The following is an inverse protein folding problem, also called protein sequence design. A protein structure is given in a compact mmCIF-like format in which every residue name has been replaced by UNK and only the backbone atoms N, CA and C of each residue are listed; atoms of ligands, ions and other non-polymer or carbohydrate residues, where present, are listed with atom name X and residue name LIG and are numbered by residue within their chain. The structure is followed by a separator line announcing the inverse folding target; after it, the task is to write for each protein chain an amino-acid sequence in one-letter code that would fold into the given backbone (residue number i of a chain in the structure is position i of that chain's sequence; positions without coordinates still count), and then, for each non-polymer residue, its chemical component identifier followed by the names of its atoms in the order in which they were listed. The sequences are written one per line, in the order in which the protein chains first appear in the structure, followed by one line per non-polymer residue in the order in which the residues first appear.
data_IF_882460047989
#
_entry.id   IF_882460047989
#
_cell.length_a   1.000
_cell.length_b   1.000
_cell.length_c   1.000
_cell.angle_alpha   90.00
_cell.angle_beta   90.00
_cell.angle_gamma   90.00
#
_symmetry.space_group_name_H-M   'P 1'
#
loop_
_entity.id
_entity.type
_entity.pdbx_description
1 polymer ?
#
# COMPACT_ATOMS: atom_id res chain seq x y z
N UNK A 1 -56.87 50.00 33.72
CA UNK A 1 -57.03 48.70 32.87
C UNK A 1 -55.68 48.45 32.36
N UNK A 2 -54.64 47.83 33.03
CA UNK A 2 -53.34 47.45 32.79
C UNK A 2 -52.94 46.37 32.03
N UNK A 3 -52.75 45.91 30.63
CA UNK A 3 -52.60 44.80 29.85
C UNK A 3 -51.14 44.45 30.14
N UNK A 4 -50.92 43.38 30.53
CA UNK A 4 -49.12 42.49 30.70
C UNK A 4 -49.39 42.02 29.79
N UNK A 5 -47.87 41.70 29.51
CA UNK A 5 -47.90 41.43 27.89
C UNK A 5 -46.41 40.74 28.59
N UNK A 6 -47.00 39.28 28.51
CA UNK A 6 -45.75 38.32 28.67
C UNK A 6 -45.33 38.21 27.52
N UNK A 7 -43.57 38.05 27.37
CA UNK A 7 -42.67 37.88 26.13
C UNK A 7 -42.48 35.92 26.58
N UNK A 8 -42.62 35.53 25.22
CA UNK A 8 -42.54 33.90 24.85
C UNK A 8 -40.55 34.02 24.80
N UNK A 9 -39.76 33.39 25.78
CA UNK A 9 -38.80 32.71 25.09
C UNK A 9 -38.26 31.69 24.56
N UNK A 10 -38.60 31.91 23.58
CA UNK A 10 -37.79 30.61 22.36
C UNK A 10 -36.71 30.16 22.93
N UNK A 11 -36.49 29.24 23.65
CA UNK A 11 -34.92 28.13 23.54
C UNK A 11 -34.99 27.78 22.52
N UNK A 12 -33.70 28.35 21.46
CA UNK A 12 -33.34 27.58 20.72
C UNK A 12 -32.26 26.45 21.16
N UNK A 13 -32.45 25.24 20.98
CA UNK A 13 -31.36 23.99 21.51
C UNK A 13 -30.99 23.68 20.27
N UNK A 14 -29.93 23.92 20.25
CA UNK A 14 -28.47 23.46 19.56
C UNK A 14 -28.64 22.44 19.78
N UNK A 15 -28.89 21.48 19.16
CA UNK A 15 -28.27 20.13 19.39
C UNK A 15 -27.28 19.47 18.41
N UNK A 16 -26.14 20.09 19.15
CA UNK A 16 -24.74 19.70 18.70
C UNK A 16 -24.89 17.97 18.48
N UNK A 17 -24.83 17.97 17.25
CA UNK A 17 -24.60 16.11 16.95
C UNK A 17 -23.25 16.23 16.86
N UNK A 18 -22.77 15.85 18.58
CA UNK A 18 -21.32 15.63 18.44
C UNK A 18 -21.39 14.07 18.17
N UNK A 19 -21.47 13.52 16.42
CA UNK A 19 -21.30 11.58 16.04
C UNK A 19 -19.76 11.68 16.97
N UNK A 20 -19.94 10.97 17.87
CA UNK A 20 -18.98 10.25 18.47
C UNK A 20 -18.89 9.17 17.28
N UNK A 21 -17.28 8.78 16.70
CA UNK A 21 -16.97 7.58 16.28
C UNK A 21 -17.05 6.53 17.13
N UNK A 22 -17.86 5.44 17.25
CA UNK A 22 -17.92 4.59 18.06
C UNK A 22 -17.40 3.33 17.80
N UNK A 23 -15.90 3.65 17.60
CA UNK A 23 -14.83 2.14 17.50
C UNK A 23 -16.10 0.65 17.70
N UNK A 24 -16.18 0.53 16.07
CA UNK A 24 -17.13 -0.71 15.63
C UNK A 24 -16.49 -1.74 16.46
N UNK A 25 -16.71 -2.74 17.82
CA UNK A 25 -16.13 -3.67 17.93
C UNK A 25 -16.91 -5.03 17.37
N UNK A 26 -16.29 -5.82 16.84
CA UNK A 26 -16.63 -7.42 16.63
C UNK A 26 -17.89 -7.33 17.65
N UNK A 27 -19.09 -7.95 16.73
CA UNK A 27 -19.90 -8.57 18.01
C UNK A 27 -19.77 -10.10 18.33
N UNK A 28 -18.70 -10.94 18.21
CA UNK A 28 -18.74 -12.24 18.57
C UNK A 28 -17.05 -12.04 17.89
N UNK A 29 -16.02 -12.55 19.21
CA UNK A 29 -14.60 -12.71 19.10
C UNK A 29 -14.56 -13.74 17.52
N UNK A 30 -13.75 -13.20 16.66
CA UNK A 30 -13.07 -14.06 15.53
C UNK A 30 -11.48 -14.23 15.07
N UNK A 31 -11.20 -14.81 14.36
CA UNK A 31 -10.08 -15.41 14.23
C UNK A 31 -9.40 -14.97 13.01
N UNK A 32 -8.31 -14.24 12.57
CA UNK A 32 -8.37 -13.71 11.52
C UNK A 32 -6.44 -13.40 11.13
N UNK A 33 -6.03 -14.51 10.32
CA UNK A 33 -4.66 -14.96 9.72
C UNK A 33 -4.37 -13.69 8.45
N UNK A 34 -3.83 -12.97 8.68
CA UNK A 34 -3.07 -12.32 7.15
C UNK A 34 -1.57 -12.77 6.47
N UNK A 35 -1.45 -13.09 5.81
CA UNK A 35 -0.66 -13.65 4.74
C UNK A 35 -0.07 -12.66 4.38
N UNK A 36 1.14 -12.06 4.18
CA UNK A 36 2.11 -10.88 3.44
C UNK A 36 2.96 -11.73 2.68
N UNK A 37 3.81 -10.88 1.52
CA UNK A 37 4.31 -11.36 0.42
C UNK A 37 5.46 -11.98 1.08
N UNK A 38 5.95 -11.44 1.68
CA UNK A 38 7.64 -12.14 2.20
C UNK A 38 7.70 -11.33 3.86
N UNK A 39 7.55 -12.53 4.43
CA UNK A 39 7.89 -11.50 5.95
C UNK A 39 9.13 -10.93 6.55
N UNK A 40 9.43 -10.35 7.23
CA UNK A 40 10.88 -9.55 7.65
C UNK A 40 11.11 -8.63 7.35
N UNK A 41 11.08 -7.83 6.02
CA UNK A 41 11.48 -6.99 5.58
C UNK A 41 10.00 -5.32 6.46
N UNK A 42 10.77 -4.30 6.47
CA UNK A 42 10.11 -3.34 7.33
C UNK A 42 8.78 -3.07 6.68
N UNK A 43 8.13 -2.73 5.44
CA UNK A 43 6.87 -2.79 5.42
C UNK A 43 5.87 -3.69 6.02
N UNK A 44 5.98 -4.79 6.36
CA UNK A 44 5.22 -5.52 6.78
C UNK A 44 5.34 -5.96 8.13
N UNK A 45 6.28 -5.41 8.68
CA UNK A 45 6.37 -5.35 10.11
C UNK A 45 5.63 -4.70 11.02
N UNK A 46 5.63 -3.24 9.69
CA UNK A 46 4.99 -2.10 10.54
C UNK A 46 3.18 -2.25 9.91
N UNK A 47 3.13 -3.24 9.13
CA UNK A 47 1.83 -4.02 8.79
C UNK A 47 1.30 -4.36 9.93
N UNK A 48 1.97 -5.42 10.32
CA UNK A 48 1.93 -6.27 11.51
C UNK A 48 1.62 -5.78 13.08
N UNK A 49 2.22 -4.50 13.41
CA UNK A 49 1.98 -3.42 14.16
C UNK A 49 0.21 -3.02 14.36
N UNK A 50 0.16 -2.88 13.02
CA UNK A 50 -1.55 -1.75 12.92
C UNK A 50 -2.11 -3.44 13.41
N UNK A 51 -2.03 -4.49 12.60
CA UNK A 51 -3.12 -5.50 12.65
C UNK A 51 -3.14 -6.07 14.21
N UNK A 52 -2.07 -5.77 14.13
CA UNK A 52 -2.47 -6.67 16.03
C UNK A 52 -2.79 -5.36 17.11
N UNK A 53 -2.40 -4.04 17.06
CA UNK A 53 -2.87 -3.21 17.65
C UNK A 53 -4.68 -2.95 17.47
N UNK A 54 -4.60 -2.76 16.05
CA UNK A 54 -6.76 -2.97 15.85
C UNK A 54 -7.27 -4.27 16.51
N UNK A 55 -6.17 -5.03 15.91
CA UNK A 55 -7.30 -7.04 16.52
C UNK A 55 -7.58 -6.74 17.99
N UNK A 56 -6.54 -6.07 18.75
CA UNK A 56 -6.69 -5.95 20.49
C UNK A 56 -7.85 -4.56 20.88
N UNK A 57 -7.74 -3.57 20.00
CA UNK A 57 -8.79 -2.96 20.08
C UNK A 57 -10.25 -3.18 19.67
N UNK A 58 -10.47 -4.34 18.83
CA UNK A 58 -11.26 -4.64 18.25
C UNK A 58 -11.98 -6.07 18.89
N UNK A 59 -11.08 -6.41 19.48
CA UNK A 59 -11.59 -7.45 20.32
C UNK A 59 -11.36 -9.03 18.88
N UNK A 60 -10.35 -8.79 18.10
CA UNK A 60 -10.55 -9.63 17.12
C UNK A 60 -8.90 -10.62 17.37
N UNK A 61 -9.06 -11.70 17.51
CA UNK A 61 -7.69 -12.26 17.52
C UNK A 61 -7.00 -12.06 16.07
N UNK A 62 -6.36 -11.55 15.81
CA UNK A 62 -5.68 -11.08 14.04
C UNK A 62 -3.96 -11.34 14.64
N UNK A 63 -3.10 -11.87 13.25
CA UNK A 63 -2.07 -11.90 13.24
C UNK A 63 -1.56 -12.26 11.97
N UNK A 64 -0.32 -12.05 11.62
CA UNK A 64 0.15 -12.09 10.44
C UNK A 64 1.40 -13.02 10.14
N UNK A 65 1.48 -13.56 9.36
CA UNK A 65 2.23 -15.11 8.73
C UNK A 65 2.76 -14.55 7.38
N UNK A 66 3.85 -14.69 7.31
CA UNK A 66 4.27 -14.66 5.59
C UNK A 66 5.70 -15.45 5.30
N UNK A 67 5.71 -15.91 3.91
CA UNK A 67 7.18 -16.61 3.65
C UNK A 67 7.96 -16.17 3.85
N UNK A 68 9.48 -16.84 4.13
CA UNK A 68 10.63 -16.14 4.12
C UNK A 68 11.64 -15.57 2.85
N UNK A 69 10.78 -15.74 1.75
CA UNK A 69 10.89 -15.24 0.38
C UNK A 69 9.75 -15.01 -0.23
N UNK A 70 9.67 -14.02 -1.26
CA UNK A 70 8.96 -13.79 -2.22
C UNK A 70 8.62 -14.86 -2.84
N UNK A 71 7.62 -15.94 -2.43
CA UNK A 71 7.32 -17.04 -3.46
C UNK A 71 5.85 -17.45 -3.30
N UNK A 72 4.90 -17.64 -4.19
CA UNK A 72 3.74 -17.78 -4.09
C UNK A 72 3.15 -19.13 -3.66
N UNK A 73 4.48 -19.85 -4.11
CA UNK A 73 3.75 -21.73 -3.71
C UNK A 73 4.19 -21.76 -1.75
N UNK A 74 4.83 -20.87 -1.31
CA UNK A 74 5.32 -20.48 0.34
C UNK A 74 3.42 -20.02 1.01
N UNK A 75 3.29 -18.86 0.00
CA UNK A 75 1.74 -18.39 0.31
C UNK A 75 0.75 -19.39 0.14
N UNK A 76 0.89 -19.88 -0.42
CA UNK A 76 -0.08 -21.18 -0.74
C UNK A 76 -0.58 -21.90 0.09
N UNK A 77 1.19 -22.57 0.92
CA UNK A 77 1.16 -22.96 1.96
C UNK A 77 0.69 -22.90 3.57
N UNK A 78 1.20 -21.60 3.62
CA UNK A 78 0.32 -20.68 4.90
C UNK A 78 -1.06 -20.30 4.63
N UNK A 79 -1.73 -20.15 3.51
CA UNK A 79 -3.02 -20.17 3.72
C UNK A 79 -4.06 -21.47 3.81
N UNK A 80 -2.91 -22.68 3.19
CA UNK A 80 -3.56 -24.25 3.61
C UNK A 80 -3.62 -24.25 4.90
N UNK A 81 -2.54 -24.00 5.82
CA UNK A 81 -2.18 -24.03 7.26
C UNK A 81 -3.47 -23.04 8.08
N UNK A 82 -3.78 -22.06 7.38
CA UNK A 82 -4.66 -21.42 7.99
C UNK A 82 -5.64 -21.52 8.37
N UNK A 83 -6.55 -22.29 6.75
CA UNK A 83 -7.84 -23.26 6.70
C UNK A 83 -7.85 -24.44 7.50
N UNK A 84 -6.58 -25.08 7.89
CA UNK A 84 -6.49 -26.01 8.44
C UNK A 84 -6.80 -25.79 10.16
N UNK A 85 -6.27 -24.65 10.57
CA UNK A 85 -6.68 -23.95 11.90
C UNK A 85 -7.94 -23.15 12.13
N UNK A 86 -8.94 -23.57 11.09
CA UNK A 86 -9.97 -22.73 10.80
C UNK A 86 -10.58 -21.42 11.66
N UNK A 87 -9.67 -20.65 11.03
CA UNK A 87 -9.84 -19.17 11.39
C UNK A 87 -10.64 -18.17 10.48
N UNK A 88 -11.36 -17.73 11.01
CA UNK A 88 -12.68 -17.15 10.48
C UNK A 88 -12.51 -15.79 9.14
N UNK A 89 -11.64 -15.67 9.15
CA UNK A 89 -10.98 -14.55 8.17
C UNK A 89 -9.38 -14.84 7.42
N UNK A 90 -9.18 -14.66 6.80
CA UNK A 90 -7.64 -14.82 5.56
C UNK A 90 -7.86 -13.38 4.83
N UNK A 91 -6.36 -12.35 5.58
CA UNK A 91 -6.65 -11.49 4.48
C UNK A 91 -4.85 -11.80 3.74
N UNK A 92 -4.58 -11.55 2.85
CA UNK A 92 -3.78 -12.18 2.08
C UNK A 92 -3.53 -10.89 1.19
N UNK A 93 -1.82 -10.12 0.98
CA UNK A 93 -1.13 -9.41 0.47
C UNK A 93 -0.46 -10.55 -0.78
N UNK A 94 -1.15 -10.81 -1.95
CA UNK A 94 -0.36 -11.62 -2.87
C UNK A 94 0.44 -11.60 -3.78
N UNK A 95 1.62 -12.42 -4.01
CA UNK A 95 2.79 -12.74 -4.56
C UNK A 95 2.37 -12.79 -5.90
N UNK A 96 0.98 -14.11 -5.92
CA UNK A 96 0.39 -13.97 -7.64
C UNK A 96 -0.77 -14.23 -7.42
N UNK A 97 -1.34 -13.15 -7.79
CA UNK A 97 -2.88 -13.26 -8.16
C UNK A 97 -3.53 -14.49 -8.17
N UNK A 98 -2.92 -15.35 -9.48
CA UNK A 98 -3.31 -16.37 -10.35
C UNK A 98 -3.21 -17.87 -9.34
N UNK A 99 -1.70 -17.66 -8.55
CA UNK A 99 -1.34 -19.07 -8.67
C UNK A 99 -2.24 -19.06 -6.85
N UNK A 100 -2.87 -17.83 -6.53
CA UNK A 100 -3.20 -17.97 -5.21
C UNK A 100 -4.79 -18.24 -5.75
N UNK A 101 -5.61 -18.07 -6.48
CA UNK A 101 -7.05 -18.43 -6.92
C UNK A 101 -7.32 -19.52 -6.20
N UNK A 102 -6.82 -20.59 -6.40
CA UNK A 102 -7.14 -22.10 -6.03
C UNK A 102 -7.35 -22.26 -4.96
N UNK A 103 -6.62 -21.87 -4.13
CA UNK A 103 -6.25 -22.05 -2.52
C UNK A 103 -7.51 -20.98 -2.09
N UNK A 104 -7.49 -20.06 -2.16
CA UNK A 104 -8.21 -18.87 -1.82
C UNK A 104 -10.07 -19.50 -1.92
N UNK A 105 -9.93 -20.34 -3.24
CA UNK A 105 -11.47 -20.82 -3.30
C UNK A 105 -11.70 -21.81 -2.40
N UNK A 106 -10.60 -22.97 -2.22
CA UNK A 106 -10.75 -23.73 -0.65
C UNK A 106 -11.21 -22.99 0.58
N UNK A 107 -10.42 -21.90 0.68
CA UNK A 107 -10.86 -20.93 1.69
C UNK A 107 -12.49 -20.83 1.95
N UNK A 108 -12.82 -19.90 0.84
CA UNK A 108 -14.30 -20.02 0.82
C UNK A 108 -15.28 -20.79 0.83
N UNK A 109 -15.01 -22.02 0.02
CA UNK A 109 -15.38 -23.31 0.11
C UNK A 109 -15.89 -23.90 1.85
N UNK A 110 -14.54 -23.38 2.63
CA UNK A 110 -14.49 -24.03 3.85
C UNK A 110 -15.49 -22.88 5.23
N UNK A 111 -15.81 -22.10 4.16
CA UNK A 111 -16.89 -20.65 5.04
C UNK A 111 -15.69 -19.68 5.22
N UNK A 112 -14.89 -19.79 5.15
CA UNK A 112 -13.66 -18.80 5.59
C UNK A 112 -13.75 -17.60 4.80
N UNK A 113 -13.71 -16.18 5.30
CA UNK A 113 -13.91 -14.84 4.63
C UNK A 113 -12.48 -14.36 3.90
N UNK A 114 -12.22 -13.73 2.93
CA UNK A 114 -11.10 -13.84 2.15
C UNK A 114 -11.49 -12.23 1.77
N UNK A 115 -10.09 -11.73 1.94
CA UNK A 115 -9.47 -10.09 2.00
C UNK A 115 -8.65 -9.99 1.34
N UNK A 116 -8.31 -9.29 0.52
CA UNK A 116 -6.85 -8.95 0.02
C UNK A 116 -6.50 -7.20 -0.23
N UNK A 117 -5.85 -7.25 -0.48
CA UNK A 117 -4.96 -5.99 -0.06
C UNK A 117 -3.33 -5.80 -1.48
N UNK A 118 -3.18 -5.16 -1.91
CA UNK A 118 -2.39 -4.61 -3.86
C UNK A 118 -2.85 -5.82 -4.82
N UNK A 119 -4.10 -6.57 -4.82
CA UNK A 119 -5.00 -7.35 -5.51
C UNK A 119 -6.15 -7.55 -6.44
N UNK A 120 -6.42 -5.94 -6.76
CA UNK A 120 -7.41 -5.32 -7.08
C UNK A 120 -8.09 -6.85 -8.81
N UNK A 121 -9.49 -6.69 -8.67
CA UNK A 121 -9.85 -8.18 -9.21
C UNK A 121 -9.64 -9.16 -8.73
N UNK A 122 -9.29 -9.52 -7.66
CA UNK A 122 -9.00 -11.30 -7.05
C UNK A 122 -10.28 -11.63 -6.98
N UNK A 123 -10.61 -13.09 -8.06
CA UNK A 123 -11.74 -13.26 -8.21
C UNK A 123 -12.59 -13.99 -6.68
N UNK A 124 -11.66 -15.02 -6.15
CA UNK A 124 -11.47 -15.51 -4.71
C UNK A 124 -11.51 -14.75 -3.49
N UNK A 125 -11.56 -13.65 -3.65
CA UNK A 125 -11.74 -12.84 -2.33
C UNK A 125 -13.53 -11.81 -2.40
N UNK A 126 -13.33 -11.96 -1.35
CA UNK A 126 -15.18 -11.20 -0.68
C UNK A 126 -14.84 -9.99 -1.17
N UNK A 127 -13.60 -9.14 -0.56
CA UNK A 127 -13.11 -7.70 -0.79
C UNK A 127 -11.63 -7.51 -0.74
N UNK A 128 -11.15 -6.84 -1.74
CA UNK A 128 -9.92 -6.33 -1.91
C UNK A 128 -9.86 -5.08 -1.52
N UNK A 129 -9.02 -4.08 -0.66
CA UNK A 129 -9.01 -2.54 -0.38
C UNK A 129 -7.50 -1.93 -1.17
N UNK A 130 -7.28 -0.90 -1.12
CA UNK A 130 -6.95 -0.09 -1.75
C UNK A 130 -6.61 1.14 -1.33
N UNK A 131 -5.13 1.62 -0.64
CA UNK A 131 -5.37 3.06 -0.09
C UNK A 131 -4.88 4.32 -0.86
N UNK A 132 -4.12 3.54 -1.92
CA UNK A 132 -4.28 4.84 -3.27
C UNK A 132 -4.93 4.26 -4.53
N UNK A 133 -5.01 5.20 -5.29
CA UNK A 133 -5.30 5.47 -6.31
C UNK A 133 -4.52 5.00 -7.62
N UNK A 134 -4.66 3.83 -8.33
CA UNK A 134 -3.39 3.28 -9.31
C UNK A 134 -3.61 4.83 -10.28
N UNK A 135 -4.05 5.38 -10.42
CA UNK A 135 -3.81 6.43 -11.73
C UNK A 135 -3.05 7.51 -11.45
N UNK A 136 -3.42 8.07 -10.06
CA UNK A 136 -2.79 9.30 -9.17
C UNK A 136 -1.35 8.88 -9.21
N UNK A 137 -1.26 7.51 -8.41
CA UNK A 137 -0.05 7.07 -7.85
C UNK A 137 0.76 7.07 -8.91
N UNK A 138 0.73 6.34 -10.36
CA UNK A 138 1.70 6.03 -11.17
C UNK A 138 2.03 7.49 -11.93
N UNK A 139 1.10 8.69 -12.09
CA UNK A 139 0.76 9.58 -12.62
C UNK A 139 1.95 10.75 -12.07
N UNK A 140 1.58 11.05 -10.56
CA UNK A 140 2.45 11.56 -9.70
C UNK A 140 3.83 11.38 -9.39
N UNK A 141 4.13 10.17 -9.44
CA UNK A 141 5.63 9.61 -9.42
C UNK A 141 5.85 10.04 -10.85
N UNK A 142 6.10 9.95 -12.04
CA UNK A 142 6.32 10.01 -13.33
C UNK A 142 6.55 11.25 -13.83
N UNK A 143 5.64 12.32 -13.55
CA UNK A 143 5.55 13.71 -12.80
C UNK A 143 7.04 14.22 -12.35
N UNK A 144 7.05 13.64 -11.25
CA UNK A 144 8.48 14.05 -10.41
C UNK A 144 9.54 13.49 -10.74
N UNK A 145 9.54 12.33 -10.93
CA UNK A 145 10.73 11.69 -12.27
C UNK A 145 11.23 12.79 -13.85
N UNK A 146 9.96 12.70 -14.37
CA UNK A 146 10.24 13.66 -15.68
C UNK A 146 10.75 15.23 -15.08
N UNK A 147 10.34 15.78 -14.34
CA UNK A 147 10.91 17.45 -13.69
C UNK A 147 12.45 17.29 -13.28
N UNK A 148 12.78 15.87 -12.81
CA UNK A 148 14.01 16.06 -12.47
C UNK A 148 15.09 15.62 -13.12
N UNK A 149 14.63 14.26 -14.62
CA UNK A 149 14.85 14.31 -15.52
C UNK A 149 15.39 15.52 -16.46
N UNK A 150 15.00 16.71 -16.43
CA UNK A 150 14.19 17.28 -17.27
C UNK A 150 13.81 17.13 -18.05
N UNK A 151 12.04 16.10 -18.49
CA UNK A 151 11.60 15.60 -19.66
C UNK A 151 12.18 15.11 -20.51
N UNK A 152 13.47 14.79 -20.50
CA UNK A 152 13.84 13.44 -21.54
C UNK A 152 14.81 12.85 -20.88
N UNK A 153 15.54 11.72 -21.80
CA UNK A 153 16.31 10.72 -21.56
C UNK A 153 15.58 9.28 -21.16
N UNK A 154 16.68 8.54 -20.51
CA UNK A 154 16.46 7.78 -20.59
C UNK A 154 16.31 7.25 -18.99
N UNK A 155 15.50 6.44 -18.33
CA UNK A 155 14.93 5.52 -17.25
C UNK A 155 14.84 3.95 -17.32
N UNK A 156 14.71 3.29 -16.31
CA UNK A 156 14.61 1.87 -15.86
C UNK A 156 13.25 2.26 -14.81
N UNK A 157 12.18 0.71 -14.87
CA UNK A 157 11.44 0.80 -14.43
C UNK A 157 11.75 -0.43 -13.12
N UNK A 158 11.47 -0.44 -11.72
CA UNK A 158 11.43 -1.38 -10.86
C UNK A 158 10.08 -1.86 -10.55
N UNK A 159 9.66 -2.93 -10.37
CA UNK A 159 8.68 -3.84 -9.45
C UNK A 159 8.78 -4.59 -8.96
N UNK A 160 7.79 -4.93 -7.30
CA UNK A 160 8.15 -5.69 -6.51
C UNK A 160 8.23 -7.10 -6.87
N UNK A 161 6.92 -7.34 -7.73
CA UNK A 161 7.53 -8.56 -8.56
C UNK A 161 6.68 -8.82 -9.82
N UNK A 162 6.65 -9.03 -10.68
CA UNK A 162 5.68 -8.92 -12.43
C UNK A 162 4.70 -9.32 -12.35
N UNK A 163 4.32 -10.24 -10.92
CA UNK A 163 2.79 -11.11 -11.00
C UNK A 163 2.29 -10.48 -10.01
N UNK A 164 2.70 -9.46 -9.39
CA UNK A 164 1.90 -8.92 -8.07
C UNK A 164 1.19 -7.63 -9.10
N UNK A 165 -0.37 -7.42 -9.16
CA UNK A 165 -1.38 -6.61 -10.35
C UNK A 165 -1.07 -5.16 -9.56
N UNK A 166 -1.10 -4.94 -8.69
CA UNK A 166 -1.37 -3.24 -8.21
C UNK A 166 -0.25 -2.53 -8.27
N UNK A 167 1.58 -3.36 -8.32
CA UNK A 167 2.54 -2.40 -8.48
C UNK A 167 2.83 -2.29 -9.90
N UNK A 168 2.43 -3.80 -10.71
CA UNK A 168 2.75 -3.35 -12.20
C UNK A 168 1.05 -2.14 -12.88
N UNK A 169 0.02 -2.16 -12.19
CA UNK A 169 -0.78 -1.02 -12.51
C UNK A 169 -0.54 0.54 -12.44
N UNK A 170 0.23 -0.11 -11.21
CA UNK A 170 1.34 1.70 -11.14
C UNK A 170 2.36 2.17 -11.78
N UNK A 171 2.94 1.32 -12.12
CA UNK A 171 3.99 1.21 -13.64
C UNK A 171 3.53 1.49 -14.90
N UNK A 172 2.36 0.23 -14.98
CA UNK A 172 1.51 0.73 -16.09
C UNK A 172 0.95 2.29 -16.57
N UNK A 173 0.41 2.50 -15.64
CA UNK A 173 -0.14 3.93 -15.45
C UNK A 173 0.75 5.25 -15.39
N UNK A 174 1.89 5.23 -15.11
CA UNK A 174 2.90 5.83 -15.24
C UNK A 174 3.91 5.94 -16.21
N UNK A 175 4.43 5.10 -17.17
CA UNK A 175 4.30 4.18 -18.50
C UNK A 175 3.12 5.15 -19.49
N UNK A 176 1.84 5.55 -19.08
CA UNK A 176 1.17 5.76 -20.17
C UNK A 176 1.04 6.91 -20.04
N UNK A 177 1.40 7.84 -18.71
CA UNK A 177 1.43 9.51 -18.49
C UNK A 177 2.91 9.33 -19.05
N UNK A 178 4.08 9.01 -19.42
CA UNK A 178 4.69 9.22 -19.69
C UNK A 178 4.83 9.23 -21.27
N UNK A 179 4.19 8.50 -22.04
CA UNK A 179 4.14 8.25 -23.20
C UNK A 179 3.50 9.86 -24.01
N UNK A 180 2.28 10.05 -22.76
CA UNK A 180 1.50 10.91 -23.15
C UNK A 180 1.72 12.37 -23.22
N UNK A 181 2.32 12.69 -21.67
CA UNK A 181 3.01 14.02 -21.39
C UNK A 181 4.31 13.62 -21.45
N UNK A 182 5.47 13.13 -21.81
CA UNK A 182 6.77 13.41 -21.99
C UNK A 182 7.48 12.29 -22.74
N UNK A 183 7.30 12.79 -24.31
CA UNK A 183 7.66 11.72 -25.55
C UNK A 183 9.15 11.35 -25.49
N UNK A 184 9.95 12.41 -25.28
CA UNK A 184 11.23 12.23 -25.08
C UNK A 184 12.16 12.07 -24.21
N UNK A 185 10.96 10.87 -22.93
CA UNK A 185 11.53 10.17 -21.57
C UNK A 185 11.11 8.56 -22.91
N UNK A 186 12.57 7.74 -22.41
CA UNK A 186 12.51 6.34 -22.97
C UNK A 186 13.12 5.74 -22.20
N UNK A 187 12.13 4.29 -21.54
CA UNK A 187 12.53 3.32 -21.03
C UNK A 187 13.71 2.07 -21.28
N UNK A 188 14.29 2.24 -20.88
CA UNK A 188 15.65 1.51 -21.84
C UNK A 188 15.30 0.01 -21.36
N UNK A 189 14.54 -1.14 -21.24
CA UNK A 189 14.06 -2.16 -20.90
C UNK A 189 12.51 -2.04 -20.77
N UNK A 190 11.72 -3.69 -20.59
CA UNK A 190 10.78 -3.35 -19.73
C UNK A 190 11.43 -3.75 -18.22
N UNK A 191 10.02 -3.86 -17.19
CA UNK A 191 10.18 -4.02 -15.89
C UNK A 191 10.82 -4.84 -15.52
N UNK A 192 11.49 -4.64 -14.46
CA UNK A 192 12.41 -5.60 -13.47
C UNK A 192 11.73 -5.89 -11.90
N UNK A 193 11.00 -6.91 -12.06
CA UNK A 193 10.87 -7.53 -10.71
C UNK A 193 11.51 -7.55 -9.78
N UNK A 194 12.33 -6.82 -9.24
CA UNK A 194 13.34 -6.69 -8.03
C UNK A 194 13.16 -5.97 -6.68
N UNK A 195 11.73 -5.00 -6.72
CA UNK A 195 12.00 -4.19 -6.09
C UNK A 195 11.51 -4.43 -4.49
N UNK A 196 11.05 -5.87 -4.17
CA UNK A 196 11.05 -6.74 -3.16
C UNK A 196 12.70 -6.85 -2.60
N UNK A 197 13.62 -6.57 -3.10
CA UNK A 197 15.14 -7.56 -2.19
C UNK A 197 16.20 -5.66 -2.69
N UNK A 198 16.62 -5.29 -1.51
CA UNK A 198 17.55 -4.34 -1.45
C UNK A 198 18.36 -4.95 -2.48
N UNK A 199 19.76 -6.50 -2.17
CA UNK A 199 20.58 -6.38 -3.20
C UNK A 199 20.63 -7.12 -4.49
N UNK A 200 18.99 -7.08 -4.74
CA UNK A 200 18.56 -7.44 -6.45
C UNK A 200 18.97 -5.96 -6.97
N UNK A 201 17.90 -4.83 -6.53
CA UNK A 201 17.45 -3.59 -6.80
C UNK A 201 19.14 -3.04 -6.92
N UNK A 202 19.78 -2.90 -6.05
CA UNK A 202 21.39 -2.57 -6.08
C UNK A 202 22.01 -3.36 -7.48
N UNK A 203 21.66 -4.15 -7.35
CA UNK A 203 22.78 -5.12 -8.37
C UNK A 203 21.93 -5.20 -9.79
N UNK A 204 20.87 -4.89 -10.04
CA UNK A 204 20.11 -4.46 -11.56
C UNK A 204 20.55 -2.65 -11.63
N UNK A 205 20.58 -1.84 -10.98
CA UNK A 205 21.03 -0.60 -10.68
C UNK A 205 22.53 -0.30 -11.39
N UNK A 206 23.34 -1.46 -10.42
CA UNK A 206 24.61 -1.22 -10.55
C UNK A 206 24.74 -1.56 -12.48
N UNK A 207 24.02 -2.93 -12.56
CA UNK A 207 24.15 -3.43 -14.34
C UNK A 207 24.04 -2.44 -15.03
N UNK A 208 22.63 -1.66 -14.85
CA UNK A 208 22.02 -0.96 -15.90
C UNK A 208 22.94 0.73 -16.10
N UNK A 209 23.49 0.85 -14.92
CA UNK A 209 24.08 2.36 -15.05
C UNK A 209 25.65 1.67 -15.70
N UNK A 210 25.99 0.57 -15.91
CA UNK A 210 27.11 0.32 -16.72
C UNK A 210 27.04 -0.35 -18.45
N UNK A 211 25.54 -0.38 -18.53
CA UNK A 211 24.88 -0.76 -19.96
C UNK A 211 24.50 0.44 -20.30
N UNK A 212 24.10 1.33 -19.79
CA UNK A 212 23.43 2.54 -19.99
C UNK A 212 23.91 3.82 -19.47
N UNK A 213 25.15 4.48 -19.79
CA UNK A 213 25.81 5.52 -19.20
C UNK A 213 25.09 6.81 -19.00
N UNK A 214 24.29 7.22 -20.30
CA UNK A 214 23.26 8.08 -19.89
C UNK A 214 21.76 7.67 -19.16
N UNK A 215 21.61 6.53 -18.52
CA UNK A 215 20.46 6.40 -18.07
C UNK A 215 20.36 7.66 -16.79
N UNK A 216 18.99 8.33 -17.05
CA UNK A 216 19.04 9.42 -15.72
C UNK A 216 17.83 8.85 -15.32
N UNK A 217 17.17 8.05 -14.87
CA UNK A 217 16.09 8.07 -14.10
C UNK A 217 16.23 6.25 -13.55
N UNK A 218 15.47 5.91 -12.25
CA UNK A 218 15.18 4.76 -12.24
C UNK A 218 13.78 5.15 -11.09
N UNK A 219 12.65 4.55 -11.79
CA UNK A 219 11.34 4.41 -10.85
C UNK A 219 10.97 3.10 -10.21
N UNK A 220 10.96 3.11 -9.16
CA UNK A 220 10.45 1.95 -8.77
C UNK A 220 8.97 1.69 -7.58
N UNK A 221 8.19 1.04 -7.92
CA UNK A 221 7.26 0.53 -7.13
C UNK A 221 7.34 -1.10 -6.55
N UNK A 222 7.72 -0.69 -4.89
CA UNK A 222 8.38 -1.96 -4.33
C UNK A 222 9.40 -1.38 -3.09
N UNK A 223 9.31 -1.08 -1.87
CA UNK A 223 9.35 -0.39 -0.91
C UNK A 223 11.38 -0.55 -1.11
N UNK A 224 11.96 -1.95 -1.47
CA UNK A 224 13.43 -2.21 -1.61
C UNK A 224 13.92 -1.69 -2.47
N UNK A 225 12.98 -1.34 -3.87
CA UNK A 225 13.92 -1.07 -4.67
C UNK A 225 14.26 0.48 -4.84
N UNK A 226 14.01 1.65 -4.27
CA UNK A 226 14.62 2.98 -4.42
C UNK A 226 15.98 2.64 -3.83
N UNK A 227 15.71 1.98 -2.31
CA UNK A 227 16.98 1.63 -1.34
C UNK A 227 18.10 1.06 -1.85
N UNK A 228 17.83 0.24 -2.84
CA UNK A 228 18.90 -0.56 -3.79
C UNK A 228 19.65 0.32 -4.73
N UNK A 229 18.50 0.70 -5.10
CA UNK A 229 19.09 1.64 -6.64
C UNK A 229 19.91 3.21 -6.07
N UNK A 230 19.02 3.69 -4.86
CA UNK A 230 20.41 4.73 -4.28
C UNK A 230 20.83 4.24 -3.87
N UNK A 231 21.04 3.22 -3.20
CA UNK A 231 22.72 2.62 -2.60
C UNK A 231 23.67 2.58 -3.50
N UNK A 232 23.62 2.01 -5.05
CA UNK A 232 23.66 1.66 -6.26
C UNK A 232 24.43 3.25 -6.54
N UNK A 233 23.79 4.37 -7.04
CA UNK A 233 23.73 5.62 -7.09
C UNK A 233 24.63 6.11 -6.62
N UNK A 234 24.24 6.22 -4.87
CA UNK A 234 25.75 6.92 -4.00
C UNK A 234 26.57 6.15 -3.99
N UNK A 235 27.38 5.02 -3.96
CA UNK A 235 28.16 4.52 -4.28
C UNK A 235 28.94 4.59 -5.28
N UNK A 236 28.32 4.75 -6.86
CA UNK A 236 28.85 5.56 -7.77
C UNK A 236 28.75 7.13 -7.68
N UNK A 237 28.51 7.95 -6.81
CA UNK A 237 28.81 9.27 -6.70
C UNK A 237 28.10 10.11 -8.33
N UNK A 238 26.94 9.17 -8.86
CA UNK A 238 25.76 9.46 -9.97
C UNK A 238 24.62 10.47 -8.91
N UNK A 239 24.35 11.04 -7.84
CA UNK A 239 23.46 11.59 -7.10
C UNK A 239 22.93 12.86 -7.96
N UNK A 240 23.84 13.80 -8.68
CA UNK A 240 23.59 14.43 -9.57
C UNK A 240 23.16 14.27 -11.02
N UNK A 241 23.42 13.18 -11.58
CA UNK A 241 22.83 12.52 -12.80
C UNK A 241 22.05 12.00 -12.95
N UNK A 242 21.45 11.11 -11.98
CA UNK A 242 20.47 10.16 -12.25
C UNK A 242 19.73 9.55 -11.05
N UNK A 243 18.49 10.52 -11.41
CA UNK A 243 17.22 10.64 -10.31
C UNK A 243 16.75 9.14 -10.03
N UNK A 244 16.39 9.09 -8.48
CA UNK A 244 15.65 7.82 -8.53
C UNK A 244 14.52 8.21 -7.60
N UNK A 245 13.12 7.93 -8.12
CA UNK A 245 11.71 7.87 -7.02
C UNK A 245 10.92 6.68 -6.93
N UNK A 246 10.19 6.29 -6.24
CA UNK A 246 9.63 5.48 -6.05
C UNK A 246 8.88 5.33 -4.53
N UNK A 247 8.76 3.85 -3.97
CA UNK A 247 7.67 4.32 -2.74
C UNK A 247 9.16 3.18 -1.98
N UNK A 248 9.20 3.86 -0.66
CA UNK A 248 10.12 3.29 0.06
C UNK A 248 9.97 3.34 1.81
N UNK A 249 10.65 2.34 2.57
CA UNK A 249 10.31 2.66 3.94
C UNK A 249 11.30 3.84 4.40
N UNK A 250 10.77 4.71 4.74
CA UNK A 250 10.87 6.24 5.63
C UNK A 250 12.37 5.38 6.29
N UNK A 251 12.05 4.79 7.54
CA UNK A 251 13.69 4.49 8.24
C UNK A 251 15.14 4.23 7.52
N UNK A 252 14.18 3.39 6.52
CA UNK A 252 15.65 3.30 5.46
C UNK A 252 16.06 4.05 4.64
N UNK A 253 15.34 5.20 4.06
CA UNK A 253 15.57 5.72 2.95
C UNK A 253 15.77 7.07 3.48
N UNK A 254 15.68 7.59 4.41
CA UNK A 254 16.20 9.05 5.09
C UNK A 254 17.46 9.31 4.55
N UNK A 255 18.42 8.29 5.03
CA UNK A 255 19.44 9.38 5.08
C UNK A 255 20.20 8.92 3.28
N UNK A 256 19.54 8.13 2.46
CA UNK A 256 19.78 8.15 0.80
C UNK A 256 19.04 9.97 0.40
N UNK A 257 17.95 10.01 0.60
CA UNK A 257 16.99 11.08 0.62
C UNK A 257 17.65 12.00 1.00
N UNK A 258 17.99 12.52 2.18
CA UNK A 258 19.46 13.62 2.37
C UNK A 258 20.33 14.00 1.95
N UNK A 259 20.89 12.55 1.09
CA UNK A 259 21.80 12.87 0.52
C UNK A 259 21.41 12.79 -1.13
N UNK A 260 20.51 13.22 -1.71
CA UNK A 260 20.20 12.99 -3.09
C UNK A 260 20.24 11.78 -3.79
N UNK A 261 20.02 10.82 -3.27
CA UNK A 261 20.40 9.52 -3.91
C UNK A 261 19.24 8.33 -4.26
N UNK A 262 18.16 8.89 -3.31
CA UNK A 262 16.80 9.37 -3.73
C UNK A 262 16.06 10.05 -3.76
N UNK A 263 15.28 10.46 -4.72
CA UNK A 263 14.84 11.84 -4.86
C UNK A 263 13.29 12.36 -4.24
N UNK A 264 12.79 11.34 -3.93
CA UNK A 264 11.27 11.51 -3.62
C UNK A 264 10.60 10.07 -3.66
N UNK A 265 9.65 10.34 -3.54
CA UNK A 265 8.38 9.44 -4.01
C UNK A 265 6.67 9.67 -3.14
N UNK A 266 6.22 8.71 -3.27
CA UNK A 266 4.58 8.49 -2.90
C UNK A 266 4.76 7.03 -1.77
N UNK A 267 3.92 6.72 -0.35
CA UNK A 267 3.72 5.79 0.19
C UNK A 267 2.25 5.27 0.28
N UNK A 268 1.78 5.09 0.87
CA UNK A 268 0.74 4.28 2.10
C UNK A 268 1.12 4.39 3.33
N UNK A 269 0.48 4.46 4.01
CA UNK A 269 0.59 3.93 5.73
C UNK A 269 0.47 2.63 5.75
N UNK A 270 1.52 1.72 5.77
CA UNK A 270 1.46 0.73 6.08
C UNK A 270 1.03 -0.07 7.35
N UNK A 271 0.62 0.83 8.23
CA UNK A 271 0.16 0.33 9.92
C UNK A 271 -0.94 0.78 9.61
N UNK A 272 -1.85 1.71 8.72
CA UNK A 272 -3.40 1.65 8.44
C UNK A 272 -3.24 0.82 7.38
N UNK A 273 -2.77 0.16 6.75
CA UNK A 273 -3.36 -1.39 5.81
C UNK A 273 -3.26 -2.32 6.87
N UNK A 274 -2.94 -2.55 7.89
CA UNK A 274 -2.74 -3.74 9.01
C UNK A 274 -4.11 -3.26 9.72
N UNK A 275 -4.10 -1.82 9.94
CA UNK A 275 -5.79 -1.74 10.60
C UNK A 275 -6.55 -1.97 9.65
N UNK A 276 -6.91 -1.32 8.86
CA UNK A 276 -7.86 -1.78 7.22
C UNK A 276 -8.26 -3.15 7.07
N UNK A 277 -7.32 -3.77 7.19
CA UNK A 277 -7.30 -5.63 7.00
C UNK A 277 -8.76 -5.97 8.34
N UNK A 278 -8.01 -5.28 9.81
CA UNK A 278 -9.15 -5.68 10.85
C UNK A 278 -10.21 -5.60 10.65
N UNK A 279 -10.42 -3.72 9.95
CA UNK A 279 -11.39 -3.11 10.26
C UNK A 279 -12.57 -3.58 9.20
N UNK A 280 -12.35 -3.70 8.07
CA UNK A 280 -12.59 -4.74 6.87
C UNK A 280 -13.08 -5.74 7.46
N UNK A 281 -12.58 -6.95 8.25
CA UNK A 281 -12.92 -8.41 8.36
C UNK A 281 -14.03 -8.22 9.69
N UNK A 282 -13.68 -6.80 10.41
CA UNK A 282 -14.94 -6.68 11.61
C UNK A 282 -16.52 -6.38 10.95
N UNK A 283 -16.31 -5.28 10.45
CA UNK A 283 -17.38 -4.89 9.48
C UNK A 283 -18.22 -6.32 8.59
N UNK A 284 -17.10 -6.87 7.78
CA UNK A 284 -17.96 -8.20 7.36
C UNK A 284 -18.15 -9.06 8.17
N UNK A 285 -17.53 -9.70 9.18
CA UNK A 285 -18.35 -10.42 10.01
C UNK A 285 -19.65 -9.58 11.44
N UNK A 286 -19.87 -8.23 11.49
CA UNK A 286 -20.41 -7.65 11.74
C UNK A 286 -22.16 -7.74 10.43
N UNK A 287 -21.92 -8.21 9.62
CA UNK A 287 -22.95 -7.75 8.44
C UNK A 287 -23.27 -6.82 8.32
N UNK A 288 -22.00 -5.39 8.39
CA UNK A 288 -22.22 -4.05 7.71
C UNK A 288 -22.41 -4.25 6.26
N UNK A 289 -22.89 -3.20 5.93
CA UNK A 289 -22.72 -2.83 4.32
C UNK A 289 -21.83 -2.14 4.19
N UNK A 290 -20.92 -2.50 3.35
CA UNK A 290 -19.63 -1.49 2.34
C UNK A 290 -20.23 -1.26 1.08
N UNK A 291 -20.15 0.25 1.17
CA UNK A 291 -20.76 0.60 0.16
C UNK A 291 -20.17 2.02 -0.34
N UNK A 292 -20.15 2.35 -1.54
CA UNK A 292 -19.28 4.03 -1.75
C UNK A 292 -20.38 5.14 -0.34
N UNK A 293 -19.10 6.03 -0.28
CA UNK A 293 -19.54 6.92 0.71
C UNK A 293 -19.71 6.63 2.34
N UNK A 294 -19.55 5.47 2.36
CA UNK A 294 -19.19 5.11 3.94
C UNK A 294 -17.78 5.44 4.54
N UNK A 295 -17.51 5.23 6.15
CA UNK A 295 -16.16 5.46 6.57
C UNK A 295 -15.76 4.10 6.70
N UNK A 296 -14.87 4.09 6.52
CA UNK A 296 -13.70 2.41 7.31
C UNK A 296 -12.53 2.57 8.03
N UNK A 297 -13.11 3.35 9.38
CA UNK A 297 -12.07 3.23 10.14
C UNK A 297 -10.78 4.32 9.61
N UNK A 298 -9.62 4.18 9.14
CA UNK A 298 -8.45 4.99 8.73
C UNK A 298 -8.57 5.37 7.35
N UNK A 299 -9.54 4.10 6.56
CA UNK A 299 -9.40 4.70 5.20
C UNK A 299 -10.15 6.16 4.75
N UNK A 300 -10.90 6.81 5.94
CA UNK A 300 -11.69 7.58 5.73
C UNK A 300 -13.16 7.16 4.71
N UNK A 301 -13.70 8.09 4.26
CA UNK A 301 -14.47 7.59 3.13
C UNK A 301 -14.09 6.74 1.76
N UNK A 302 -14.95 5.95 1.87
CA UNK A 302 -14.51 5.13 0.63
C UNK A 302 -15.44 5.23 -0.67
N UNK A 303 -14.68 4.52 -1.57
CA UNK A 303 -14.96 4.00 -2.79
C UNK A 303 -15.13 2.91 -3.14
N UNK A 304 -16.25 2.17 -3.57
CA UNK A 304 -16.29 0.81 -4.13
C UNK A 304 -16.66 0.63 -5.71
N UNK A 305 -15.86 0.03 -6.15
CA UNK A 305 -15.90 -0.68 -7.85
C UNK A 305 -15.41 -2.36 -8.03
N UNK A 306 -16.93 -2.77 -7.86
CA UNK A 306 -16.83 -4.36 -8.01
C UNK A 306 -16.79 -5.10 -5.99
N UNK A 307 -15.65 -5.58 -6.09
CA UNK A 307 -14.99 -5.78 -5.07
C UNK A 307 -14.30 -5.12 -4.17
N UNK A 308 -13.73 -4.35 -4.99
CA UNK A 308 -12.31 -3.09 -4.53
C UNK A 308 -13.00 -1.80 -3.73
N UNK A 309 -12.79 -1.88 -2.48
CA UNK A 309 -12.71 -0.53 -1.87
C UNK A 309 -11.31 0.08 -1.52
N UNK A 310 -11.57 1.60 -2.17
CA UNK A 310 -10.74 2.10 -2.63
C UNK A 310 -10.64 3.66 -1.00
N UNK A 311 -9.70 3.95 -0.83
CA UNK A 311 -9.11 5.44 -0.61
C UNK A 311 -8.48 5.93 -1.35
N UNK A 312 -8.13 7.12 -1.28
CA UNK A 312 -6.47 7.72 -1.56
C UNK A 312 -6.12 8.88 -1.06
N UNK A 313 -5.06 8.30 -0.13
CA UNK A 313 -4.32 9.48 0.93
C UNK A 313 -2.72 9.02 0.46
N UNK A 314 -2.10 9.08 -0.39
CA UNK A 314 -0.92 9.27 -0.54
C UNK A 314 0.06 10.43 0.39
N UNK A 315 1.15 9.64 0.92
CA UNK A 315 1.85 10.82 1.48
C UNK A 315 3.22 10.89 0.63
N UNK A 316 3.91 12.11 0.50
CA UNK A 316 4.67 12.49 -0.18
C UNK A 316 6.33 12.17 0.66
N UNK A 317 7.11 11.20 0.02
CA UNK A 317 8.43 10.76 0.66
C UNK A 317 9.14 12.56 0.25
N UNK A 318 9.16 13.11 0.47
CA UNK A 318 10.16 14.55 0.87
C UNK A 318 10.93 14.23 2.03
N UNK A 319 11.83 14.94 1.87
CA UNK A 319 13.05 14.98 3.19
C UNK A 319 12.00 15.18 4.52
N UNK A 320 11.11 16.88 4.57
CA UNK A 320 10.43 16.76 5.58
C UNK A 320 9.51 16.02 6.06
N UNK A 321 8.65 14.74 5.26
CA UNK A 321 7.71 14.23 5.67
C UNK A 321 8.21 12.54 6.28
N UNK A 322 9.34 12.72 5.51
CA UNK A 322 10.16 11.26 5.54
C UNK A 322 10.64 11.38 6.96
N UNK A 323 10.97 12.19 7.51
CA UNK A 323 11.69 12.44 9.04
C UNK A 323 10.27 12.10 9.77
N UNK A 324 9.21 12.66 9.80
CA UNK A 324 7.92 12.74 10.28
C UNK A 324 7.33 11.25 10.13
N UNK A 325 7.86 10.66 9.69
CA UNK A 325 7.26 9.63 8.97
C UNK A 325 8.21 8.35 10.43
N UNK A 326 9.26 8.52 9.94
CA UNK A 326 10.64 7.79 10.71
C UNK A 326 10.28 8.05 12.28
N UNK A 327 9.53 9.39 12.90
CA UNK A 327 9.55 9.36 14.42
C UNK A 327 8.24 8.53 14.64
N UNK A 328 7.71 8.46 13.42
CA UNK A 328 6.21 8.02 14.30
C UNK A 328 6.45 6.21 14.03
N UNK A 329 7.85 5.99 13.67
CA UNK A 329 8.41 4.22 13.55
C UNK A 329 8.17 3.40 12.34
N UNK A 330 7.93 4.21 11.35
CA UNK A 330 7.98 3.95 10.09
C UNK A 330 9.37 4.01 9.30
#
# INVERSE_FOLDING_TARGET
MKKLVLPCLMGAALFSNMAMAESQKAQKPFTMGVVVKVGGIPWFNVMEQGITEEGKKLGVNAFQVGPTTADPAEQVRAIEDLIAKKVDVIGVVPNDAKVLEPVLKRAQEAGIKVITHESPDQKNADWDFELLDTQSMGANHMKDMAACMGEEGKYAMFVGSLTVPLVNEWADAAIAYQKAHYPKMQMVDDRFGVAESVDDSMRTANDLLSKHKDLKGIMSFGSQGPIGAGRAIDKRRKNAETCVFGTFTPGQGIKLLEKGAIDGGYISNPKVAGQVFVQVATAMMNGEEIKTGVSIGDMGEIKVSGNTILSDNPVNLNVENTKKLVEVGL
#
